data_IF_166918620244
#
_entry.id   IF_166918620244
#
_cell.length_a   1.000
_cell.length_b   1.000
_cell.length_c   1.000
_cell.angle_alpha   90.00
_cell.angle_beta   90.00
_cell.angle_gamma   90.00
#
_symmetry.space_group_name_H-M   'P 1'
#
loop_
_entity.id
_entity.type
_entity.pdbx_description
1 polymer ?
#
# COMPACT_ATOMS: atom_id res chain seq x y z
N UNK A 1 -8.94 -5.24 24.85
CA UNK A 1 -8.93 -6.00 23.73
C UNK A 1 -8.21 -5.26 22.61
N UNK A 2 -7.58 -3.79 22.83
CA UNK A 2 -6.78 -3.23 21.97
C UNK A 2 -5.09 -3.56 21.90
N UNK A 3 -4.90 -4.48 22.72
CA UNK A 3 -3.49 -4.80 22.49
C UNK A 3 -3.09 -5.77 21.38
N UNK A 4 -4.21 -6.55 21.34
CA UNK A 4 -3.97 -7.43 20.23
C UNK A 4 -3.85 -6.99 18.60
N UNK A 5 -4.83 -5.85 18.19
CA UNK A 5 -4.68 -5.41 16.91
C UNK A 5 -3.26 -4.99 16.66
N UNK A 6 -3.18 -4.20 18.03
CA UNK A 6 -1.55 -3.57 18.16
C UNK A 6 -0.04 -3.94 17.78
N UNK A 7 -0.31 -5.44 18.12
CA UNK A 7 1.02 -6.37 17.44
C UNK A 7 0.68 -6.84 16.23
N UNK A 8 -0.19 -6.93 15.65
CA UNK A 8 -0.81 -7.67 14.02
C UNK A 8 0.33 -6.34 13.14
N UNK A 9 -0.24 -5.00 13.56
CA UNK A 9 0.32 -3.62 12.91
C UNK A 9 1.38 -3.67 13.25
N UNK A 10 2.12 -3.77 14.25
CA UNK A 10 3.42 -3.75 13.95
C UNK A 10 4.37 -4.46 13.41
N UNK A 11 3.83 -5.80 12.95
CA UNK A 11 4.58 -6.64 12.24
C UNK A 11 4.13 -6.52 10.95
N UNK A 12 2.98 -5.69 9.91
CA UNK A 12 3.10 -5.25 8.72
C UNK A 12 4.38 -3.99 8.61
N UNK A 13 4.24 -3.12 9.27
CA UNK A 13 4.93 -1.56 9.41
C UNK A 13 6.69 -2.31 9.93
N UNK A 14 7.35 -3.43 10.42
CA UNK A 14 8.21 -3.70 10.38
C UNK A 14 9.02 -4.09 9.40
N UNK A 15 8.24 -4.89 8.81
CA UNK A 15 8.88 -5.69 7.75
C UNK A 15 8.38 -5.60 5.98
N UNK A 16 7.80 -4.40 5.72
CA UNK A 16 7.74 -4.04 4.36
C UNK A 16 9.37 -3.43 3.46
N UNK A 17 10.43 -3.78 3.87
CA UNK A 17 11.70 -4.12 3.44
C UNK A 17 11.42 -5.21 2.44
N UNK A 18 10.52 -5.45 1.83
CA UNK A 18 10.02 -6.67 0.74
C UNK A 18 10.82 -6.29 -0.56
N UNK A 19 11.68 -7.05 -0.74
CA UNK A 19 12.14 -7.15 -2.04
C UNK A 19 11.37 -6.61 -3.31
N UNK A 20 11.40 -5.54 -3.89
CA UNK A 20 10.86 -4.85 -4.94
C UNK A 20 11.78 -6.10 -5.87
N UNK A 21 10.74 -7.22 -6.81
CA UNK A 21 11.25 -7.63 -7.59
C UNK A 21 11.50 -6.56 -8.96
N UNK A 22 13.05 -7.14 -8.82
CA UNK A 22 13.94 -6.27 -9.58
C UNK A 22 13.58 -6.60 -11.47
N UNK A 23 12.18 -5.96 -11.81
CA UNK A 23 12.05 -5.53 -12.86
C UNK A 23 12.94 -4.83 -14.12
N UNK A 24 14.15 -5.56 -14.09
CA UNK A 24 15.12 -4.78 -15.04
C UNK A 24 14.79 -4.91 -16.75
N UNK A 25 14.12 -4.13 -17.32
CA UNK A 25 13.80 -4.13 -18.67
C UNK A 25 14.79 -4.12 -19.52
N UNK A 26 15.64 -5.06 -19.84
CA UNK A 26 16.23 -5.67 -20.87
C UNK A 26 15.76 -5.33 -22.32
N UNK A 27 15.70 -4.16 -22.94
CA UNK A 27 15.21 -4.22 -24.55
C UNK A 27 16.11 -5.45 -25.18
N UNK A 28 15.39 -6.83 -25.45
CA UNK A 28 15.54 -7.65 -26.14
C UNK A 28 15.05 -7.56 -27.27
N UNK A 29 15.97 -6.62 -28.67
CA UNK A 29 15.60 -7.08 -29.97
C UNK A 29 15.66 -8.31 -30.08
N UNK A 30 15.07 -9.22 -30.39
CA UNK A 30 15.02 -10.68 -31.01
C UNK A 30 15.31 -10.91 -32.69
N UNK A 31 16.69 -10.57 -32.67
CA UNK A 31 16.83 -10.92 -34.08
C UNK A 31 17.02 -12.52 -34.94
N UNK A 32 16.08 -13.06 -34.82
CA UNK A 32 15.70 -14.25 -35.66
C UNK A 32 14.96 -14.28 -36.69
N UNK A 33 15.20 -13.84 -37.92
CA UNK A 33 14.70 -13.14 -38.96
C UNK A 33 15.13 -13.37 -40.27
N UNK A 34 15.58 -14.66 -40.82
CA UNK A 34 15.63 -15.29 -42.69
C UNK A 34 15.93 -14.06 -43.07
N UNK A 35 17.10 -13.71 -44.35
CA UNK A 35 16.85 -12.56 -45.24
C UNK A 35 15.96 -12.69 -46.65
N UNK A 36 14.92 -11.68 -46.55
CA UNK A 36 14.87 -11.49 -47.50
C UNK A 36 14.81 -10.35 -48.38
N UNK A 37 15.52 -9.76 -49.35
CA UNK A 37 15.53 -8.67 -49.48
C UNK A 37 14.66 -7.78 -50.56
N UNK A 38 13.22 -6.92 -49.53
CA UNK A 38 13.03 -5.68 -50.47
C UNK A 38 12.09 -5.24 -49.44
N UNK A 39 11.89 -3.41 -49.33
CA UNK A 39 11.38 -2.24 -48.60
C UNK A 39 12.21 -2.03 -47.17
N UNK A 40 13.07 -0.89 -47.57
CA UNK A 40 13.80 0.20 -46.61
C UNK A 40 12.49 0.99 -46.15
N UNK A 41 12.19 0.23 -44.70
CA UNK A 41 11.42 1.31 -43.83
C UNK A 41 11.36 0.88 -42.63
N UNK A 42 11.94 -0.04 -42.09
CA UNK A 42 12.01 -0.26 -40.59
C UNK A 42 13.33 0.18 -39.67
N UNK A 43 14.62 0.79 -40.31
CA UNK A 43 15.79 1.48 -39.74
C UNK A 43 15.41 2.58 -39.07
N UNK A 44 13.92 3.41 -39.54
CA UNK A 44 13.65 4.42 -38.79
C UNK A 44 13.46 4.39 -37.63
N UNK A 45 12.27 3.55 -37.34
CA UNK A 45 11.96 3.39 -35.68
C UNK A 45 12.88 3.17 -34.53
N UNK A 46 13.21 2.37 -35.03
CA UNK A 46 14.67 1.90 -33.67
C UNK A 46 15.65 2.74 -33.08
N UNK A 47 16.02 3.85 -34.30
CA UNK A 47 17.46 4.69 -34.24
C UNK A 47 16.11 5.80 -33.20
N UNK A 48 15.15 6.26 -34.17
CA UNK A 48 14.49 6.90 -33.27
C UNK A 48 13.71 7.46 -31.82
N UNK A 49 13.54 5.75 -31.78
CA UNK A 49 12.75 5.34 -30.36
C UNK A 49 14.39 5.14 -29.38
N UNK A 50 15.28 4.52 -30.03
CA UNK A 50 16.34 4.57 -29.03
C UNK A 50 16.88 6.43 -28.48
N UNK A 51 16.91 7.21 -29.69
CA UNK A 51 16.94 8.76 -29.19
C UNK A 51 16.19 9.66 -28.22
N UNK A 52 14.85 9.02 -28.23
CA UNK A 52 13.89 9.54 -27.33
C UNK A 52 14.50 9.34 -25.70
N UNK A 53 14.82 7.99 -25.52
CA UNK A 53 15.06 7.77 -23.91
C UNK A 53 16.35 8.49 -23.98
N UNK A 54 18.12 8.46 -24.68
CA UNK A 54 18.83 9.03 -24.54
C UNK A 54 19.10 10.55 -23.75
N UNK A 55 17.66 11.37 -24.61
CA UNK A 55 17.53 12.72 -24.54
C UNK A 55 16.57 12.68 -23.32
N UNK A 56 16.15 12.30 -22.57
CA UNK A 56 15.26 12.51 -21.63
C UNK A 56 15.97 12.69 -20.50
N UNK A 57 15.74 14.18 -20.20
CA UNK A 57 16.38 14.59 -18.62
C UNK A 57 15.79 14.57 -17.40
N UNK A 58 15.87 14.82 -16.46
CA UNK A 58 15.62 14.79 -14.88
C UNK A 58 14.06 15.62 -15.28
N UNK A 59 12.79 14.69 -14.51
CA UNK A 59 11.53 15.77 -14.63
C UNK A 59 10.81 14.78 -16.05
N UNK A 60 11.79 14.50 -16.88
CA UNK A 60 10.37 13.63 -18.25
C UNK A 60 10.10 12.87 -17.86
N UNK A 61 8.69 12.58 -18.58
CA UNK A 61 8.29 11.74 -18.16
C UNK A 61 8.07 10.31 -19.99
N UNK A 62 8.09 8.96 -19.44
CA UNK A 62 8.19 8.28 -20.18
C UNK A 62 7.26 6.98 -20.42
N UNK A 63 6.67 6.80 -22.03
CA UNK A 63 5.92 5.92 -21.89
C UNK A 63 6.10 5.07 -23.05
N UNK A 64 5.85 3.44 -23.18
CA UNK A 64 5.53 2.56 -24.06
C UNK A 64 4.60 1.56 -24.38
N UNK A 65 4.70 0.96 -25.12
CA UNK A 65 3.44 -0.15 -25.53
C UNK A 65 4.04 -1.47 -24.80
N UNK A 66 3.15 -2.23 -24.18
CA UNK A 66 3.22 -3.70 -24.00
C UNK A 66 2.90 -4.38 -25.10
N UNK A 67 3.68 -5.63 -25.42
CA UNK A 67 2.85 -6.41 -26.82
C UNK A 67 2.25 -7.60 -25.63
N UNK A 68 1.34 -8.16 -26.43
CA UNK A 68 0.95 -9.64 -25.73
C UNK A 68 2.12 -10.26 -24.93
N UNK A 69 3.32 -10.35 -25.76
CA UNK A 69 4.59 -11.54 -25.20
C UNK A 69 5.47 -10.59 -24.71
N UNK A 70 5.16 -9.65 -24.14
CA UNK A 70 6.03 -8.37 -22.96
C UNK A 70 7.05 -7.97 -23.77
N UNK A 71 6.81 -7.61 -24.74
CA UNK A 71 7.83 -6.99 -25.70
C UNK A 71 7.58 -5.48 -25.64
N UNK A 72 8.20 -4.93 -25.25
CA UNK A 72 7.95 -3.00 -24.92
C UNK A 72 8.44 -2.57 -25.95
N UNK A 73 7.85 -2.00 -26.74
CA UNK A 73 7.70 -1.09 -28.21
C UNK A 73 6.94 0.52 -27.77
N UNK A 74 7.66 1.12 -28.94
CA UNK A 74 7.08 2.63 -29.12
C UNK A 74 7.53 3.26 -27.63
N UNK A 75 8.60 3.36 -27.13
CA UNK A 75 8.64 4.66 -26.55
C UNK A 75 9.01 5.81 -26.53
N UNK A 76 8.66 6.29 -26.48
CA UNK A 76 8.20 7.98 -26.44
C UNK A 76 8.20 8.64 -25.04
N UNK A 77 8.82 10.16 -24.89
CA UNK A 77 8.45 10.88 -24.29
C UNK A 77 6.92 11.49 -24.10
N UNK A 78 6.31 11.51 -22.72
CA UNK A 78 4.92 11.70 -22.83
C UNK A 78 5.37 13.23 -21.76
N UNK A 79 4.00 13.91 -21.69
CA UNK A 79 3.63 14.52 -20.91
C UNK A 79 3.17 14.35 -19.24
N UNK A 80 4.15 14.40 -18.26
CA UNK A 80 3.65 13.82 -17.03
C UNK A 80 2.21 14.20 -16.22
N UNK A 81 1.62 14.60 -16.97
CA UNK A 81 -0.05 15.36 -16.80
C UNK A 81 -0.49 14.03 -17.76
N UNK A 82 -0.63 13.58 -18.36
CA UNK A 82 -0.97 12.35 -19.22
C UNK A 82 -0.50 11.15 -18.13
N UNK A 83 -1.33 9.95 -19.57
CA UNK A 83 -0.53 8.46 -18.64
C UNK A 83 0.68 8.13 -19.53
N UNK A 84 1.62 7.79 -18.11
CA UNK A 84 3.27 7.35 -18.51
C UNK A 84 3.52 6.32 -17.41
N UNK A 85 4.69 5.49 -17.62
CA UNK A 85 5.29 4.19 -16.95
C UNK A 85 6.22 4.36 -16.10
N UNK A 86 7.04 5.80 -16.17
CA UNK A 86 8.74 6.08 -15.87
C UNK A 86 8.86 7.60 -15.57
N UNK A 87 8.75 8.59 -14.85
CA UNK A 87 9.25 9.47 -14.50
C UNK A 87 11.02 9.37 -14.12
N UNK A 88 11.77 9.73 -14.68
CA UNK A 88 13.26 10.54 -15.11
C UNK A 88 13.44 11.78 -13.83
N UNK A 89 14.37 11.09 -12.49
CA UNK A 89 15.13 11.46 -11.47
C UNK A 89 16.44 12.08 -12.16
N UNK A 90 16.98 11.12 -12.65
CA UNK A 90 18.42 11.65 -12.99
C UNK A 90 18.56 11.11 -14.40
N UNK A 91 20.14 11.36 -14.92
CA UNK A 91 20.68 10.78 -16.01
C UNK A 91 21.77 10.77 -15.83
N UNK A 92 22.66 9.51 -15.99
CA UNK A 92 23.82 8.94 -15.38
C UNK A 92 24.44 8.75 -17.12
N UNK A 93 26.04 9.06 -17.00
CA UNK A 93 26.74 8.66 -18.00
C UNK A 93 27.68 7.41 -17.78
N UNK A 94 27.64 6.08 -17.48
CA UNK A 94 28.53 4.59 -17.12
C UNK A 94 29.54 5.25 -17.90
N UNK A 95 29.66 6.11 -18.96
CA UNK A 95 31.39 5.83 -19.65
C UNK A 95 32.33 6.49 -18.58
N UNK A 96 31.42 7.30 -17.89
CA UNK A 96 32.12 8.18 -16.64
C UNK A 96 32.54 7.61 -15.34
N UNK A 97 32.15 6.27 -15.29
CA UNK A 97 32.13 5.39 -14.07
C UNK A 97 33.53 4.60 -14.54
N UNK A 98 34.44 4.24 -13.41
CA UNK A 98 35.88 3.48 -13.87
C UNK A 98 35.72 3.28 -14.98
N UNK A 99 36.74 3.48 -16.21
CA UNK A 99 36.90 3.12 -16.95
C UNK A 99 37.00 1.81 -17.63
N UNK A 100 37.08 0.77 -16.99
CA UNK A 100 37.59 -0.61 -17.39
C UNK A 100 36.30 -1.33 -17.15
N UNK A 101 35.14 -0.62 -16.83
CA UNK A 101 33.88 -1.65 -16.19
C UNK A 101 32.89 -1.41 -17.71
N UNK A 102 32.64 -0.08 -17.90
CA UNK A 102 31.61 0.38 -18.99
C UNK A 102 32.60 0.70 -20.33
N UNK A 103 33.58 0.68 -20.73
CA UNK A 103 34.32 1.06 -21.63
C UNK A 103 34.11 -0.01 -23.24
N UNK A 104 34.46 1.06 -24.13
CA UNK A 104 33.65 0.55 -25.54
C UNK A 104 33.01 -0.94 -25.64
N UNK A 105 34.16 -2.29 -25.07
CA UNK A 105 33.90 -3.51 -25.89
C UNK A 105 32.67 -4.15 -24.20
N UNK A 106 32.20 -3.09 -23.43
CA UNK A 106 32.05 -3.92 -22.41
C UNK A 106 30.38 -4.72 -22.72
N UNK A 107 30.11 -5.61 -21.98
CA UNK A 107 28.60 -6.20 -22.41
C UNK A 107 27.76 -5.34 -21.56
N UNK A 108 26.21 -5.36 -22.31
CA UNK A 108 25.18 -4.42 -21.61
C UNK A 108 25.30 -5.34 -19.99
N UNK A 109 25.44 -4.68 -18.96
CA UNK A 109 25.17 -5.21 -17.36
C UNK A 109 23.94 -6.18 -17.54
N UNK A 110 24.43 -7.56 -16.99
CA UNK A 110 23.21 -8.30 -16.49
C UNK A 110 21.76 -8.01 -15.27
N UNK A 111 21.23 -8.78 -15.35
CA UNK A 111 20.56 -8.49 -14.02
C UNK A 111 20.99 -8.03 -12.66
N UNK A 112 22.07 -8.49 -11.90
CA UNK A 112 22.34 -8.75 -10.81
C UNK A 112 23.39 -7.22 -11.12
N UNK A 113 23.94 -6.61 -12.02
CA UNK A 113 25.14 -5.40 -11.81
C UNK A 113 23.70 -4.36 -12.31
N UNK A 114 22.83 -4.63 -13.15
CA UNK A 114 21.96 -3.65 -12.86
C UNK A 114 21.40 -3.06 -11.70
N UNK A 115 20.84 -4.22 -11.05
CA UNK A 115 20.37 -3.72 -9.24
C UNK A 115 21.40 -3.00 -8.81
N UNK A 116 22.78 -3.71 -8.65
CA UNK A 116 23.68 -2.46 -7.98
C UNK A 116 23.63 -1.04 -8.67
N UNK A 117 23.49 -1.15 -9.82
CA UNK A 117 23.96 0.27 -10.10
C UNK A 117 22.76 1.00 -10.21
N UNK A 118 21.61 0.24 -9.71
CA UNK A 118 20.40 1.01 -8.89
C UNK A 118 20.44 1.34 -7.90
N UNK A 119 21.10 0.56 -6.48
CA UNK A 119 21.29 1.30 -5.26
C UNK A 119 22.45 2.23 -5.42
N UNK A 120 23.41 1.27 -6.12
CA UNK A 120 25.27 2.84 -6.92
C UNK A 120 24.41 4.36 -6.68
N UNK A 121 24.01 4.09 -8.28
CA UNK A 121 23.19 5.27 -9.08
C UNK A 121 22.68 5.95 -8.46
N UNK A 122 21.04 5.46 -8.89
CA UNK A 122 19.66 5.61 -8.66
C UNK A 122 19.00 6.24 -7.42
N UNK A 123 19.67 5.71 -6.20
CA UNK A 123 18.94 5.89 -5.02
C UNK A 123 19.05 7.50 -4.19
N UNK A 124 20.48 8.29 -4.40
CA UNK A 124 20.73 9.21 -3.98
C UNK A 124 20.70 10.30 -5.23
N UNK A 125 20.29 9.81 -6.29
CA UNK A 125 19.47 10.87 -7.41
C UNK A 125 18.31 10.81 -7.28
N UNK A 126 17.77 10.32 -7.00
CA UNK A 126 16.10 10.12 -6.88
C UNK A 126 15.42 10.58 -5.52
N UNK A 127 16.18 10.44 -4.99
CA UNK A 127 16.44 11.28 -3.23
C UNK A 127 16.00 13.16 -3.55
N UNK A 128 17.48 13.21 -4.10
CA UNK A 128 17.54 14.81 -4.43
C UNK A 128 16.61 15.47 -5.31
N UNK A 129 16.32 14.33 -6.36
CA UNK A 129 14.87 14.46 -6.97
C UNK A 129 13.85 15.03 -6.61
N UNK A 130 13.37 14.13 -5.22
CA UNK A 130 12.22 14.57 -4.79
C UNK A 130 12.49 15.36 -3.70
N UNK A 131 13.32 16.10 -3.61
CA UNK A 131 14.00 17.27 -2.24
C UNK A 131 13.53 15.47 -0.83
N UNK A 132 13.75 14.59 -0.67
CA UNK A 132 13.86 13.71 0.11
C UNK A 132 12.23 13.50 0.51
N UNK A 133 11.35 13.25 0.20
CA UNK A 133 9.79 13.05 -0.09
C UNK A 133 10.16 11.78 -0.98
N UNK A 134 10.41 10.73 -0.20
CA UNK A 134 10.18 9.61 -0.97
C UNK A 134 9.62 8.53 -0.14
N UNK A 135 9.12 7.69 0.01
CA UNK A 135 8.26 6.28 0.89
C UNK A 135 9.00 5.22 0.08
N UNK A 136 9.69 4.67 0.49
CA UNK A 136 10.56 3.01 -0.26
C UNK A 136 9.30 2.43 0.14
N UNK A 137 8.64 2.31 1.25
CA UNK A 137 6.94 1.30 1.14
C UNK A 137 6.15 1.60 0.24
N UNK A 138 6.27 2.58 -0.45
CA UNK A 138 4.42 3.19 -1.37
C UNK A 138 4.79 2.63 -2.35
N UNK A 139 3.65 3.25 -3.26
CA UNK A 139 3.75 2.48 -4.41
C UNK A 139 4.88 2.73 -5.74
N UNK A 140 5.78 3.71 -5.32
CA UNK A 140 6.79 4.02 -6.14
C UNK A 140 7.63 3.25 -5.91
N UNK A 141 8.39 2.65 -6.79
CA UNK A 141 10.08 1.92 -6.96
C UNK A 141 10.70 2.71 -8.26
N UNK A 142 12.06 2.83 -7.70
CA UNK A 142 13.38 3.78 -7.89
C UNK A 142 13.63 2.25 -8.92
N UNK A 143 13.67 2.67 -10.33
CA UNK A 143 14.14 1.78 -11.17
C UNK A 143 15.09 2.40 -12.69
N UNK A 144 16.00 1.52 -12.79
CA UNK A 144 17.22 1.95 -13.81
C UNK A 144 16.30 1.93 -15.49
N UNK A 145 16.46 2.89 -16.50
CA UNK A 145 16.73 2.19 -17.45
C UNK A 145 17.97 2.52 -18.22
N UNK A 146 18.02 1.08 -19.28
CA UNK A 146 19.46 0.92 -20.13
C UNK A 146 19.41 0.95 -21.60
N UNK A 147 20.26 2.02 -22.25
CA UNK A 147 19.68 1.61 -23.61
C UNK A 147 19.65 0.31 -23.89
N UNK A 148 18.72 0.12 -25.22
CA UNK A 148 19.08 -0.64 -26.05
C UNK A 148 20.38 -1.77 -26.28
N UNK A 149 20.11 -2.60 -26.24
CA UNK A 149 21.32 -3.73 -27.03
C UNK A 149 22.26 -2.84 -28.00
N UNK A 150 21.73 -2.95 -28.97
CA UNK A 150 21.95 -2.18 -30.30
C UNK A 150 22.54 -0.41 -30.00
N UNK A 151 22.40 0.10 -29.31
CA UNK A 151 22.54 1.59 -28.96
C UNK A 151 23.86 1.08 -28.08
N UNK A 152 23.65 0.24 -26.95
CA UNK A 152 24.85 -0.28 -26.28
C UNK A 152 25.84 -0.85 -27.19
N UNK A 153 26.08 -1.61 -28.31
CA UNK A 153 26.79 -2.05 -28.95
C UNK A 153 27.25 -0.51 -29.86
N UNK A 154 26.89 0.06 -29.83
CA UNK A 154 27.34 1.38 -30.73
C UNK A 154 27.87 2.94 -29.72
N UNK A 155 27.88 2.27 -28.40
CA UNK A 155 28.74 3.18 -27.40
C UNK A 155 27.78 3.87 -26.85
N UNK A 156 26.68 3.46 -26.55
CA UNK A 156 25.82 4.79 -25.91
C UNK A 156 25.89 3.98 -24.22
N UNK A 157 26.35 4.57 -23.06
CA UNK A 157 26.41 4.58 -21.85
C UNK A 157 25.43 5.16 -21.20
N UNK A 158 24.28 5.94 -21.08
CA UNK A 158 23.14 6.87 -20.77
C UNK A 158 22.60 5.52 -19.96
N UNK A 159 22.01 6.17 -18.59
CA UNK A 159 21.20 4.98 -17.56
C UNK A 159 20.74 5.72 -17.41
N UNK A 160 19.18 5.48 -17.21
CA UNK A 160 18.45 6.49 -16.71
C UNK A 160 17.76 6.03 -15.64
N UNK A 161 17.62 6.72 -14.21
CA UNK A 161 17.45 6.47 -13.08
C UNK A 161 15.85 7.64 -12.98
N UNK A 162 15.10 7.20 -11.94
CA UNK A 162 13.41 7.15 -12.28
C UNK A 162 12.72 6.00 -11.20
N UNK A 163 11.06 6.58 -11.33
CA UNK A 163 10.35 6.37 -10.84
C UNK A 163 9.44 5.31 -11.57
N UNK A 164 8.88 4.60 -10.60
CA UNK A 164 7.57 3.90 -11.57
C UNK A 164 6.86 2.86 -10.58
N UNK A 165 5.55 3.04 -11.14
CA UNK A 165 4.46 1.92 -10.00
C UNK A 165 4.65 0.67 -11.05
N UNK A 166 4.42 -0.43 -10.47
CA UNK A 166 4.83 -1.87 -10.84
C UNK A 166 3.54 -2.72 -10.43
N UNK A 167 2.48 -3.77 -11.22
CA UNK A 167 2.24 -4.72 -10.76
C UNK A 167 2.37 -5.96 -10.15
N UNK A 168 1.83 -6.75 -9.83
CA UNK A 168 2.24 -7.74 -9.48
C UNK A 168 3.17 -8.83 -9.77
N UNK A 169 3.15 -8.64 -11.33
CA UNK A 169 4.21 -9.40 -11.60
C UNK A 169 5.51 -8.54 -11.91
N UNK A 170 5.53 -7.13 -11.29
CA UNK A 170 7.11 -6.55 -11.16
C UNK A 170 6.60 -5.55 -12.62
N UNK A 171 5.46 -5.40 -13.60
CA UNK A 171 5.75 -4.96 -14.87
C UNK A 171 5.41 -3.46 -14.66
N UNK A 172 5.89 -2.43 -14.83
CA UNK A 172 5.07 -1.07 -14.75
C UNK A 172 3.85 -0.27 -15.25
N UNK A 173 3.28 -0.06 -14.59
CA UNK A 173 1.54 0.31 -14.40
C UNK A 173 1.74 1.79 -15.07
N UNK A 174 0.59 2.29 -16.16
CA UNK A 174 0.96 3.55 -16.62
C UNK A 174 -0.16 3.97 -14.88
N UNK A 175 0.41 5.23 -14.85
CA UNK A 175 0.57 6.46 -13.85
C UNK A 175 0.35 7.84 -14.64
N UNK A 176 -0.32 8.75 -13.84
CA UNK A 176 -0.37 10.24 -14.42
C UNK A 176 -0.10 11.20 -13.08
N UNK A 177 0.51 12.55 -13.84
CA UNK A 177 0.65 13.14 -12.50
C UNK A 177 2.21 13.06 -12.60
N UNK A 178 3.31 13.90 -11.27
CA UNK A 178 4.14 13.63 -10.83
C UNK A 178 4.53 13.05 -9.52
N UNK A 179 4.94 12.20 -9.35
CA UNK A 179 5.34 11.29 -8.25
C UNK A 179 5.87 11.92 -6.85
N UNK A 180 6.37 13.74 -7.17
CA UNK A 180 6.51 14.94 -5.89
C UNK A 180 5.28 15.14 -5.13
N UNK A 181 3.75 15.34 -6.10
CA UNK A 181 2.56 15.75 -6.10
C UNK A 181 1.40 14.80 -6.06
N UNK A 182 2.10 13.34 -6.31
CA UNK A 182 1.03 11.94 -5.92
C UNK A 182 1.58 11.66 -4.26
N UNK A 183 -0.07 10.85 -4.14
CA UNK A 183 -0.02 9.99 -3.04
C UNK A 183 0.46 8.89 -3.05
N UNK A 184 1.90 8.86 -2.60
CA UNK A 184 2.50 7.77 -2.68
C UNK A 184 2.35 6.05 -1.66
N UNK A 185 1.26 6.29 -1.30
CA UNK A 185 0.66 5.48 -0.18
C UNK A 185 0.50 3.92 -0.76
N UNK A 186 0.68 2.84 -0.75
CA UNK A 186 0.45 1.57 -1.19
C UNK A 186 -1.12 1.62 -1.30
N UNK A 187 -1.97 1.89 -1.91
CA UNK A 187 -3.61 1.63 -1.81
C UNK A 187 -4.46 0.82 -3.04
N UNK A 188 -5.35 -0.35 -2.47
CA UNK A 188 -6.16 -0.85 -3.23
C UNK A 188 -7.53 -0.17 -3.16
N UNK A 189 -8.51 -0.79 -4.38
CA UNK A 189 -9.85 -0.43 -4.85
C UNK A 189 -10.75 -1.06 -3.92
N UNK A 190 -11.94 -0.93 -2.94
CA UNK A 190 -12.65 -1.50 -2.89
C UNK A 190 -13.33 -3.01 -3.53
N UNK A 191 -13.59 -3.82 -2.74
CA UNK A 191 -13.91 -5.38 -3.71
C UNK A 191 -12.24 -6.01 -3.91
N UNK A 192 -11.29 -5.09 -4.06
CA UNK A 192 -9.66 -6.17 -4.14
C UNK A 192 -9.78 -7.05 -2.98
N UNK A 193 -8.95 -8.34 -3.30
CA UNK A 193 -8.26 -8.92 -2.49
C UNK A 193 -7.01 -9.11 -2.71
N UNK A 194 -6.77 -9.12 -1.62
CA UNK A 194 -4.72 -8.91 -1.46
C UNK A 194 -4.48 -9.92 -0.20
N UNK A 195 -3.43 -10.60 -1.19
CA UNK A 195 -2.65 -11.66 -0.34
C UNK A 195 -0.91 -11.24 -0.23
N UNK A 196 -0.74 -11.77 1.07
CA UNK A 196 0.64 -11.20 1.78
C UNK A 196 0.88 -11.97 1.58
N UNK A 197 2.62 -12.61 0.96
CA UNK A 197 3.64 -13.42 0.72
C UNK A 197 4.24 -13.62 2.02
N UNK A 198 5.22 -14.31 2.26
CA UNK A 198 6.22 -14.68 2.93
C UNK A 198 7.19 -13.63 3.55
N UNK A 199 7.05 -12.67 2.05
CA UNK A 199 7.80 -11.62 2.28
C UNK A 199 7.38 -10.53 2.94
N UNK A 200 5.86 -10.32 3.29
CA UNK A 200 5.43 -9.24 3.20
C UNK A 200 4.95 -8.65 1.79
N UNK A 201 5.22 -9.00 0.91
CA UNK A 201 4.24 -8.19 -0.37
C UNK A 201 3.16 -8.25 -0.16
N UNK A 202 2.26 -7.22 -0.61
CA UNK A 202 1.07 -7.76 -1.07
C UNK A 202 0.52 -7.22 -2.67
N UNK A 203 0.10 -8.43 -2.72
CA UNK A 203 -0.19 -8.42 -4.13
C UNK A 203 -2.13 -8.91 -4.59
N UNK A 204 -2.52 -7.98 -5.44
CA UNK A 204 -3.82 -8.15 -5.55
C UNK A 204 -4.02 -9.43 -6.21
N UNK A 205 -4.91 -10.37 -5.92
CA UNK A 205 -5.47 -11.80 -6.66
C UNK A 205 -6.84 -11.83 -6.76
N UNK A 206 -7.48 -12.48 -7.39
CA UNK A 206 -9.05 -12.53 -7.72
C UNK A 206 -9.72 -13.75 -6.05
N UNK A 207 -10.25 -13.20 -6.03
CA UNK A 207 -10.75 -13.39 -4.56
C UNK A 207 -11.19 -15.41 -4.51
N UNK A 208 -11.55 -15.40 -5.71
CA UNK A 208 -11.36 -16.97 -5.51
C UNK A 208 -10.06 -17.89 -5.04
N UNK A 209 -9.13 -17.21 -5.04
CA UNK A 209 -7.78 -17.73 -4.30
C UNK A 209 -7.51 -17.32 -3.17
N UNK A 210 -6.68 -17.59 -2.42
CA UNK A 210 -5.90 -17.10 -1.11
C UNK A 210 -5.82 -15.77 -0.44
N UNK A 211 -6.23 -15.31 -0.05
CA UNK A 211 -5.91 -13.80 0.43
C UNK A 211 -5.83 -13.45 1.61
N UNK A 212 -5.67 -12.52 2.11
CA UNK A 212 -5.77 -12.19 3.63
C UNK A 212 -6.72 -10.59 4.30
N UNK A 213 -6.53 -9.99 2.77
CA UNK A 213 -7.20 -9.00 3.44
C UNK A 213 -8.65 -8.87 1.76
N UNK A 214 -9.51 -8.06 2.40
CA UNK A 214 -10.91 -8.03 0.95
C UNK A 214 -10.73 -6.01 1.81
N UNK A 215 -10.59 -5.24 0.27
CA UNK A 215 -10.41 -4.39 0.95
C UNK A 215 -11.91 -3.33 0.69
N UNK A 216 -12.59 -2.68 1.59
CA UNK A 216 -13.93 -2.33 1.61
C UNK A 216 -13.98 -0.55 1.17
N UNK A 217 -12.77 0.15 1.60
CA UNK A 217 -12.43 1.67 1.01
C UNK A 217 -10.96 2.00 1.45
N UNK A 218 -10.75 2.97 0.99
CA UNK A 218 -9.66 4.08 0.94
C UNK A 218 -9.54 4.90 1.37
N UNK A 219 -8.72 5.71 2.56
CA UNK A 219 -9.11 6.55 3.08
C UNK A 219 -7.91 7.92 2.98
N UNK A 220 -8.36 9.19 2.65
CA UNK A 220 -7.17 10.22 2.39
C UNK A 220 -7.28 10.66 3.84
N UNK A 221 -6.34 9.92 4.65
CA UNK A 221 -5.82 11.01 6.22
C UNK A 221 -5.60 12.28 6.07
N UNK A 222 -4.90 12.65 4.95
CA UNK A 222 -4.53 14.49 5.02
C UNK A 222 -5.35 15.40 4.74
N UNK A 223 -6.89 14.65 4.53
CA UNK A 223 -8.17 15.27 4.89
C UNK A 223 -8.41 15.69 6.55
N UNK A 224 -8.04 14.67 7.00
CA UNK A 224 -8.40 14.76 8.81
C UNK A 224 -7.12 15.41 9.32
N UNK A 225 -5.57 15.28 9.33
CA UNK A 225 -4.37 15.71 9.68
C UNK A 225 -3.84 16.43 9.16
N UNK A 226 -4.60 17.66 8.52
CA UNK A 226 -4.08 18.38 7.18
C UNK A 226 -2.84 19.25 8.10
N UNK A 227 -2.09 19.31 9.35
CA UNK A 227 -1.86 20.20 9.96
C UNK A 227 -0.67 19.64 10.71
N UNK A 228 -0.53 18.38 10.72
CA UNK A 228 0.55 17.71 11.07
C UNK A 228 1.21 16.36 11.24
N UNK A 229 2.38 15.65 10.83
CA UNK A 229 2.45 14.44 11.01
C UNK A 229 1.35 13.51 12.41
N UNK A 230 1.08 12.50 11.96
CA UNK A 230 -0.23 12.03 12.73
C UNK A 230 0.71 10.72 13.05
N UNK A 231 0.47 10.48 14.58
CA UNK A 231 1.10 9.39 15.36
C UNK A 231 0.55 7.94 14.41
N UNK A 232 0.39 6.53 15.06
CA UNK A 232 0.06 5.88 14.61
C UNK A 232 -0.92 6.01 15.43
N UNK A 233 -1.27 6.08 17.29
CA UNK A 233 -2.27 5.92 18.09
C UNK A 233 -3.36 7.02 17.53
N UNK A 234 -2.93 8.35 16.77
CA UNK A 234 -4.04 8.99 16.12
C UNK A 234 -4.78 8.98 15.31
N UNK A 235 -4.01 8.06 13.98
CA UNK A 235 -5.17 7.75 12.80
C UNK A 235 -5.44 6.14 13.18
N UNK A 236 -5.12 5.34 14.34
CA UNK A 236 -5.82 4.26 14.67
C UNK A 236 -7.17 4.60 15.11
N UNK A 237 -7.04 5.99 16.49
CA UNK A 237 -8.31 6.04 16.71
C UNK A 237 -9.76 6.76 15.76
N UNK A 238 -9.11 7.24 14.36
CA UNK A 238 -9.74 8.11 13.57
C UNK A 238 -9.88 6.83 13.05
N UNK A 239 -9.50 5.58 12.46
CA UNK A 239 -9.64 4.81 11.12
C UNK A 239 -10.32 3.79 12.08
N UNK A 240 -10.11 3.59 12.88
CA UNK A 240 -11.31 2.54 14.14
C UNK A 240 -12.49 2.95 13.59
N UNK A 241 -13.19 4.13 13.89
CA UNK A 241 -14.45 4.35 13.07
C UNK A 241 -14.67 4.41 11.95
N UNK A 242 -13.98 5.10 11.12
CA UNK A 242 -13.82 4.85 9.68
C UNK A 242 -14.02 3.86 9.02
N UNK A 243 -13.35 2.95 9.41
CA UNK A 243 -13.02 1.03 8.87
C UNK A 243 -14.08 0.70 8.82
N UNK A 244 -14.46 0.84 10.42
CA UNK A 244 -16.06 -0.45 11.09
C UNK A 244 -17.09 0.28 10.39
N UNK A 245 -17.31 1.91 9.85
CA UNK A 245 -18.42 2.16 9.21
C UNK A 245 -18.42 1.72 7.89
N UNK A 246 -16.82 1.69 6.85
CA UNK A 246 -16.37 1.28 5.51
C UNK A 246 -16.96 -0.05 5.63
N UNK A 247 -16.53 -0.98 6.28
CA UNK A 247 -16.97 -2.12 6.33
C UNK A 247 -18.65 -2.65 6.67
N UNK A 248 -19.21 -1.86 7.48
CA UNK A 248 -20.52 -1.99 7.73
C UNK A 248 -21.42 -1.81 6.24
N UNK A 249 -21.00 -0.64 5.34
CA UNK A 249 -21.07 0.10 4.70
C UNK A 249 -21.54 -1.42 3.30
N UNK A 250 -19.64 -1.31 3.01
CA UNK A 250 -19.46 -2.67 1.89
C UNK A 250 -20.69 -3.66 2.72
N UNK A 251 -20.51 -4.38 3.63
CA UNK A 251 -21.09 -5.62 3.56
C UNK A 251 -23.03 -5.30 3.56
N UNK A 252 -23.41 -3.88 3.28
CA UNK A 252 -24.55 -3.34 3.96
C UNK A 252 -25.31 -3.80 4.91
N UNK A 253 -24.45 -3.65 6.30
CA UNK A 253 -25.18 -3.70 7.42
C UNK A 253 -24.17 -3.93 8.48
N UNK A 254 -24.27 -3.63 9.64
CA UNK A 254 -23.43 -4.45 10.97
C UNK A 254 -24.04 -5.54 11.31
N UNK A 255 -25.52 -5.58 11.21
CA UNK A 255 -25.50 -7.57 11.39
C UNK A 255 -24.76 -8.90 9.94
N UNK A 256 -24.46 -7.80 8.91
CA UNK A 256 -23.78 -8.49 7.81
C UNK A 256 -22.34 -8.61 8.38
N UNK A 257 -21.75 -7.54 9.02
CA UNK A 257 -20.22 -7.76 9.09
C UNK A 257 -20.65 -8.48 10.64
N UNK A 258 -21.61 -8.89 11.61
CA UNK A 258 -21.45 -9.62 12.55
C UNK A 258 -20.99 -11.10 11.77
N UNK A 259 -22.12 -11.13 11.55
CA UNK A 259 -22.54 -12.67 10.79
C UNK A 259 -21.30 -13.16 9.72
N UNK A 260 -20.72 -12.63 9.06
CA UNK A 260 -19.52 -12.90 8.20
C UNK A 260 -18.16 -13.26 9.08
N UNK A 261 -18.19 -12.71 10.42
CA UNK A 261 -17.00 -13.31 11.27
C UNK A 261 -16.00 -12.41 11.16
N UNK A 262 -15.70 -11.41 9.71
CA UNK A 262 -14.43 -10.78 9.50
C UNK A 262 -14.20 -9.73 10.36
N UNK A 263 -13.55 -8.97 11.02
CA UNK A 263 -12.90 -7.78 11.58
C UNK A 263 -12.50 -6.70 10.48
N UNK A 264 -13.09 -5.62 10.77
CA UNK A 264 -12.45 -4.24 10.22
C UNK A 264 -10.88 -4.25 10.43
N UNK A 265 -10.37 -3.83 9.32
CA UNK A 265 -8.77 -3.62 9.85
C UNK A 265 -8.30 -2.70 9.23
N UNK A 266 -7.33 -2.32 8.89
CA UNK A 266 -6.80 -0.44 8.56
C UNK A 266 -4.95 -0.75 8.59
N UNK A 267 -4.63 -0.41 7.40
CA UNK A 267 -2.95 0.18 7.96
C UNK A 267 -2.86 1.60 7.93
N UNK A 268 -1.80 1.88 8.67
CA UNK A 268 -1.63 3.49 8.97
C UNK A 268 -0.25 3.93 8.54
N UNK A 269 -0.18 4.73 8.40
CA UNK A 269 1.71 5.54 7.96
C UNK A 269 2.27 5.49 8.96
N UNK A 270 3.70 5.47 9.10
CA UNK A 270 4.42 5.90 9.98
C UNK A 270 4.72 7.27 9.72
N UNK A 271 5.39 7.90 10.71
CA UNK A 271 5.67 8.85 10.60
C UNK A 271 6.75 9.88 9.18
N UNK A 272 7.83 8.73 8.91
CA UNK A 272 8.86 8.77 7.80
C UNK A 272 8.07 8.34 6.56
N UNK A 273 7.03 7.42 6.46
CA UNK A 273 6.34 7.17 5.40
C UNK A 273 5.70 8.58 4.38
N UNK A 274 4.56 9.17 5.77
CA UNK A 274 4.10 10.52 5.81
C UNK A 274 5.06 11.35 5.44
N UNK A 275 6.15 11.53 5.96
CA UNK A 275 7.20 12.85 5.11
C UNK A 275 7.38 12.33 3.84
N UNK A 276 7.35 10.79 3.55
CA UNK A 276 7.73 10.82 2.16
C UNK A 276 6.84 11.11 1.06
N UNK A 277 5.46 11.45 1.38
CA UNK A 277 4.49 11.74 0.71
C UNK A 277 3.34 10.69 0.67
N UNK A 278 3.21 9.60 1.63
CA UNK A 278 1.79 8.82 2.08
C UNK A 278 0.78 9.56 2.41
N UNK A 279 -0.17 9.57 2.42
CA UNK A 279 -1.25 10.08 2.66
C UNK A 279 -2.67 9.28 2.90
N UNK A 280 -2.48 7.94 2.02
CA UNK A 280 -4.19 7.32 2.16
C UNK A 280 -3.53 6.33 3.14
N UNK A 281 -4.64 5.15 3.86
CA UNK A 281 -5.03 4.11 4.26
C UNK A 281 -6.19 3.39 3.96
N UNK A 282 -5.58 2.14 3.81
CA UNK A 282 -6.66 0.77 3.49
C UNK A 282 -7.43 0.85 4.37
N UNK A 283 -8.99 0.72 4.37
CA UNK A 283 -9.84 -0.15 4.98
C UNK A 283 -10.45 -1.78 4.66
N UNK A 284 -10.23 -2.39 5.24
CA UNK A 284 -10.32 -4.26 4.66
C UNK A 284 -11.08 -4.73 5.85
N UNK A 285 -11.03 -5.74 5.16
CA UNK A 285 -12.18 -7.06 5.92
C UNK A 285 -10.70 -7.93 6.61
N UNK A 286 -10.85 -9.00 7.42
CA UNK A 286 -9.60 -9.87 7.86
C UNK A 286 -10.21 -10.64 8.92
N UNK A 287 -9.47 -11.96 9.04
CA UNK A 287 -9.93 -12.80 9.83
C UNK A 287 -8.62 -13.06 10.63
N UNK A 288 -8.34 -12.82 11.96
CA UNK A 288 -7.35 -12.80 13.24
C UNK A 288 -7.22 -14.10 13.58
N UNK A 289 -5.84 -15.46 13.32
CA UNK A 289 -5.79 -16.59 13.83
C UNK A 289 -5.89 -16.24 15.55
N UNK A 290 -6.07 -17.16 16.56
CA UNK A 290 -5.57 -16.62 17.99
C UNK A 290 -4.21 -16.30 18.37
N UNK A 291 -3.18 -16.82 17.44
CA UNK A 291 -1.69 -16.39 17.20
C UNK A 291 -1.70 -14.83 16.92
N UNK A 292 -2.66 -13.92 16.35
CA UNK A 292 -2.24 -12.65 16.14
C UNK A 292 -1.75 -12.80 14.24
N UNK A 293 -1.95 -13.83 13.82
CA UNK A 293 -1.57 -14.27 12.28
C UNK A 293 -2.76 -13.99 12.10
N UNK A 294 -2.56 -13.18 10.38
CA UNK A 294 -3.64 -13.54 9.70
C UNK A 294 -4.23 -14.58 9.07
N UNK A 295 -5.58 -15.73 9.09
CA UNK A 295 -5.67 -16.21 7.78
C UNK A 295 -6.03 -16.20 6.59
N UNK A 296 -5.96 -17.29 6.16
CA UNK A 296 -6.22 -17.22 4.27
C UNK A 296 -8.05 -16.92 3.93
N UNK A 297 -8.40 -16.68 3.62
CA UNK A 297 -9.43 -16.21 3.12
C UNK A 297 -9.51 -16.74 1.81
N UNK A 298 -10.68 -17.60 1.15
CA UNK A 298 -10.68 -17.77 -0.18
C UNK A 298 -12.73 -17.25 -0.34
N UNK A 299 -12.88 -16.70 -1.54
CA UNK A 299 -14.03 -16.17 -1.70
C UNK A 299 -14.98 -14.44 -1.10
N UNK A 300 -15.11 -13.63 -1.59
CA UNK A 300 -15.88 -12.51 -1.08
C UNK A 300 -16.45 -12.28 -0.03
N UNK A 301 -16.31 -11.83 1.34
CA UNK A 301 -17.10 -11.57 2.25
C UNK A 301 -18.68 -11.09 1.90
N UNK A 302 -18.68 -10.52 0.26
CA UNK A 302 -19.86 -9.82 0.01
C UNK A 302 -20.65 -11.10 -0.99
N UNK A 303 -20.24 -11.90 -1.01
CA UNK A 303 -21.00 -12.74 -1.27
C UNK A 303 -21.63 -13.78 0.33
N UNK A 304 -21.31 -13.27 1.17
CA UNK A 304 -21.90 -13.74 2.13
C UNK A 304 -21.25 -15.23 2.74
N UNK A 305 -20.97 -15.87 3.96
CA UNK A 305 -20.66 -16.86 4.72
C UNK A 305 -20.76 -18.18 4.22
N UNK A 306 -21.57 -18.50 2.99
CA UNK A 306 -21.40 -19.74 2.02
C UNK A 306 -20.81 -19.76 1.51
N UNK A 307 -20.32 -18.47 0.48
CA UNK A 307 -19.20 -18.92 -0.41
C UNK A 307 -17.92 -18.16 0.00
N UNK A 308 -17.61 -17.54 1.52
CA UNK A 308 -16.53 -17.42 2.25
C UNK A 308 -15.79 -18.43 2.95
N UNK A 309 -14.75 -18.70 2.96
CA UNK A 309 -13.91 -19.92 3.25
C UNK A 309 -12.64 -19.09 4.30
N UNK A 310 -12.37 -19.73 5.63
CA UNK A 310 -11.71 -18.70 6.65
C UNK A 310 -10.61 -20.20 6.70
N UNK A 311 -9.37 -20.07 6.42
CA UNK A 311 -8.60 -21.84 6.31
C UNK A 311 -9.46 -23.08 5.96
N UNK A 312 -10.30 -22.62 4.83
CA UNK A 312 -10.46 -24.00 3.92
C UNK A 312 -11.43 -24.30 4.79
N UNK A 313 -12.69 -23.95 5.77
CA UNK A 313 -13.75 -24.08 6.90
C UNK A 313 -14.44 -22.73 6.63
N UNK A 314 -15.53 -23.12 6.86
CA UNK A 314 -16.64 -21.89 6.97
C UNK A 314 -16.44 -21.26 8.14
N UNK A 315 -17.22 -19.91 8.05
CA UNK A 315 -16.64 -19.03 8.94
C UNK A 315 -17.67 -19.22 10.59
N UNK A 316 -16.96 -19.41 10.88
CA UNK A 316 -17.54 -19.40 12.72
C UNK A 316 -18.66 -18.84 12.70
N UNK A 317 -19.90 -20.08 13.41
CA UNK A 317 -21.25 -19.72 13.69
C UNK A 317 -21.43 -18.37 14.76
N UNK A 318 -22.10 -17.07 14.58
CA UNK A 318 -22.59 -16.51 15.67
C UNK A 318 -23.71 -16.62 15.63
N UNK A 319 -24.06 -16.29 17.38
CA UNK A 319 -25.72 -16.41 17.62
C UNK A 319 -26.40 -15.30 17.36
N UNK A 320 -27.71 -15.19 16.78
CA UNK A 320 -28.21 -14.10 16.59
C UNK A 320 -28.22 -12.93 17.49
N UNK A 321 -28.20 -11.94 17.24
CA UNK A 321 -28.03 -10.55 18.54
C UNK A 321 -29.60 -10.52 18.71
N UNK A 322 -30.38 -10.52 20.42
CA UNK A 322 -31.08 -9.85 20.77
C UNK A 322 -31.40 -9.02 20.17
N UNK A 323 -32.32 -8.44 19.59
CA UNK A 323 -32.96 -7.24 19.04
C UNK A 323 -32.53 -6.14 20.50
N UNK A 324 -31.90 -5.11 21.20
CA UNK A 324 -32.19 -4.13 21.61
C UNK A 324 -33.80 -4.00 22.05
N UNK A 325 -33.57 -4.22 23.37
CA UNK A 325 -35.13 -4.14 24.14
C UNK A 325 -35.46 -2.74 23.44
N UNK A 326 -36.34 -2.28 22.53
CA UNK A 326 -36.62 -1.01 22.41
C UNK A 326 -37.67 -0.50 23.45
N UNK A 327 -37.02 0.59 24.54
CA UNK A 327 -37.83 1.14 25.33
C UNK A 327 -38.76 1.05 24.86
N UNK A 328 -39.88 0.21 26.02
CA UNK A 328 -41.05 0.11 26.51
C UNK A 328 -41.68 1.30 26.28
N UNK A 329 -42.85 1.70 25.11
CA UNK A 329 -43.96 2.59 24.79
C UNK A 329 -44.68 2.41 26.79
N UNK A 330 -44.83 3.67 27.20
CA UNK A 330 -45.28 3.51 28.50
C UNK A 330 -46.90 2.62 28.18
N UNK A 331 -46.83 1.14 28.68
CA UNK A 331 -48.03 1.00 28.96
C UNK A 331 -49.18 1.30 29.51
N UNK A 332 -50.27 2.01 28.80
CA UNK A 332 -51.44 2.11 29.23
C UNK A 332 -52.53 1.17 29.87
N UNK A 333 -53.09 1.98 31.07
CA UNK A 333 -53.54 0.86 31.61
C UNK A 333 -53.30 -0.35 32.78
N UNK A 334 -52.86 0.35 33.61
CA UNK A 334 -53.41 -0.47 34.83
C UNK A 334 -53.88 0.73 35.67
N UNK A 335 -54.70 0.30 36.50
CA UNK A 335 -55.57 1.40 37.95
C UNK A 335 -54.80 1.01 38.99
N UNK A 336 -54.43 2.17 39.99
CA UNK A 336 -53.51 2.05 40.70
C UNK A 336 -54.22 1.43 42.03
N UNK A 337 -53.36 0.56 42.29
CA UNK A 337 -53.90 -0.31 43.49
C UNK A 337 -53.38 0.94 44.86
N UNK A 338 -54.29 0.52 46.46
CA UNK A 338 -54.57 1.48 47.05
C UNK A 338 -53.19 1.18 47.96
N UNK A 339 -52.48 2.30 48.39
CA UNK A 339 -51.19 2.63 49.16
C UNK A 339 -51.47 1.62 50.49
N UNK A 340 -50.59 1.16 50.60
CA UNK A 340 -49.64 0.72 52.19
C UNK A 340 -49.49 1.83 53.56
N UNK A 341 -49.67 1.23 54.25
CA UNK A 341 -49.21 2.31 55.09
C UNK A 341 -47.68 2.60 55.81
N UNK A 342 -47.87 3.68 56.22
CA UNK A 342 -46.53 4.24 56.54
C UNK A 342 -45.63 2.87 57.93
N UNK A 343 -44.60 2.30 57.74
CA UNK A 343 -44.03 1.95 58.67
C UNK A 343 -42.96 2.64 58.94
N UNK A 344 -42.36 2.90 60.79
CA UNK A 344 -41.69 3.83 61.49
C UNK A 344 -40.41 3.80 60.89
N UNK A 345 -39.74 4.97 61.24
CA UNK A 345 -38.76 5.44 61.20
C UNK A 345 -37.54 5.29 61.63
N UNK A 346 -36.35 4.35 61.02
CA UNK A 346 -35.23 4.23 61.31
C UNK A 346 -34.39 5.77 61.52
N UNK A 347 -33.06 5.25 62.34
CA UNK A 347 -32.47 6.49 62.48
C UNK A 347 -31.11 6.78 62.07
N UNK A 348 -30.85 7.44 61.41
CA UNK A 348 -29.52 8.12 60.02
C UNK A 348 -28.81 7.78 61.15
N UNK A 349 -27.35 6.77 59.72
CA UNK A 349 -26.00 6.61 60.20
C UNK A 349 -25.23 8.00 60.31
N UNK A 350 -24.37 8.24 61.05
CA UNK A 350 -23.42 9.32 61.43
C UNK A 350 -22.19 9.01 60.18
N UNK A 351 -21.94 10.19 60.00
CA UNK A 351 -21.30 10.57 58.87
C UNK A 351 -19.57 10.29 59.19
N UNK A 352 -19.06 9.78 58.31
CA UNK A 352 -17.08 9.29 58.64
C UNK A 352 -16.86 11.20 58.13
N UNK A 353 -15.51 10.49 59.19
CA UNK A 353 -14.30 11.83 59.46
C UNK A 353 -13.31 11.77 58.62
N UNK A 354 -13.11 13.31 58.61
CA UNK A 354 -12.08 13.70 57.24
C UNK A 354 -10.56 12.66 57.48
N UNK A 355 -10.42 12.02 56.19
CA UNK A 355 -9.04 11.96 56.00
C UNK A 355 -7.90 12.74 56.17
N UNK A 356 -6.81 12.07 56.22
CA UNK A 356 -5.28 13.08 56.17
C UNK A 356 -5.02 13.59 55.17
N UNK A 357 -4.09 14.35 54.40
CA UNK A 357 -3.70 14.36 53.20
C UNK A 357 -2.58 13.89 53.29
N UNK A 358 -2.51 12.90 51.76
CA UNK A 358 -1.01 12.20 51.33
C UNK A 358 0.04 12.84 51.45
N UNK A 359 1.43 12.47 51.34
CA UNK A 359 2.66 13.47 51.07
C UNK A 359 2.78 13.15 49.66
N UNK A 360 3.66 14.85 49.79
CA UNK A 360 4.13 15.11 48.27
C UNK A 360 4.64 14.02 47.65
N UNK A 361 4.99 13.86 46.54
CA UNK A 361 6.02 13.03 45.42
C UNK A 361 7.78 13.98 45.37
N UNK A 362 8.44 12.83 45.97
CA UNK A 362 9.73 13.24 45.82
C UNK A 362 10.19 13.22 44.32
N UNK A 363 11.37 14.47 44.00
CA UNK A 363 11.77 14.53 42.94
C UNK A 363 12.82 13.65 42.23
N UNK A 364 12.83 13.78 40.82
CA UNK A 364 13.76 12.72 40.24
C UNK A 364 15.19 12.91 40.44
N UNK A 365 15.51 12.52 41.11
CA UNK A 365 17.59 12.00 40.76
C UNK A 365 18.18 12.50 39.61
N UNK A 366 18.52 12.75 38.62
CA UNK A 366 19.54 13.31 37.74
C UNK A 366 20.59 12.41 37.53
N UNK A 367 21.43 11.74 37.06
CA UNK A 367 22.45 11.01 36.67
C UNK A 367 22.54 10.78 35.30
#
# INVERSE_FOLDING_TARGET
MASKQTALRAFLIATLAGTVGAGTYGLTADSSGSANPADGSSTSSSVAEAASFTTADAGSCLTWQVAEDGTHTNFEQADCAGEHRFEVAAREDLATSPPSEFGPEAPLPNQTRQAQLREELCGAATLRYLDGKYDPNGRFSIAPILPPADAWQNGDRTMLCGLQETDSNGEPVLTSGKVADADQARVFEAGECVAIDAANSLSVVPCGEPHQLEITSRVNLAKHFADHTPSVEEQDKYLGDVCTQAAQDYLGSEEALYQIALRPFWTSQTPAAWEGGSRSANCALMFSRPEGQFANLTGSATQGREHLRIDDAPPPERPERRPLRSEQQPNQSQAPAPAPSPAPEAPAPEAPAPEAPAPAPEAPVQF
#
